data_IF_442110084160
#
_entry.id   IF_442110084160
#
_cell.length_a   1.000
_cell.length_b   1.000
_cell.length_c   1.000
_cell.angle_alpha   90.00
_cell.angle_beta   90.00
_cell.angle_gamma   90.00
#
_symmetry.space_group_name_H-M   'P 1'
#
loop_
_entity.id
_entity.type
_entity.pdbx_description
1 polymer ?
#
# COMPACT_ATOMS: atom_id res chain seq x y z
N UNK A 1 3.94 10.55 8.06
CA UNK A 1 3.30 10.87 7.17
C UNK A 1 2.23 11.39 8.26
N UNK A 2 1.59 12.76 8.12
CA UNK A 2 0.50 13.40 8.88
C UNK A 2 -0.96 13.30 8.60
N UNK A 3 -1.03 12.52 9.36
CA UNK A 3 -3.02 12.37 9.33
C UNK A 3 -3.90 13.43 9.38
N UNK A 4 -3.41 14.62 9.92
CA UNK A 4 -4.73 15.61 9.99
C UNK A 4 -4.59 16.17 8.64
N UNK A 5 -3.87 16.29 7.96
CA UNK A 5 -3.44 17.27 6.55
C UNK A 5 -5.07 17.25 6.09
N UNK A 6 -5.22 15.55 5.64
CA UNK A 6 -7.02 16.01 4.89
C UNK A 6 -7.16 14.48 5.27
N UNK A 7 -8.48 14.45 4.52
CA UNK A 7 -9.30 13.18 4.84
C UNK A 7 -8.48 11.80 3.93
N UNK A 8 -7.82 12.05 3.18
CA UNK A 8 -6.89 11.04 1.96
C UNK A 8 -5.74 10.74 2.94
N UNK A 9 -5.43 11.90 3.65
CA UNK A 9 -3.69 11.75 4.45
C UNK A 9 -4.17 10.42 5.84
N UNK A 10 -5.49 10.43 6.65
CA UNK A 10 -5.84 10.20 7.04
C UNK A 10 -6.43 8.74 6.90
N UNK A 11 -6.91 8.35 5.74
CA UNK A 11 -7.32 7.19 5.18
C UNK A 11 -6.09 6.44 4.64
N UNK A 12 -4.90 7.01 4.14
CA UNK A 12 -3.24 6.47 4.37
C UNK A 12 -3.34 5.79 5.60
N UNK A 13 -3.10 6.75 6.77
CA UNK A 13 -2.62 6.53 8.08
C UNK A 13 -3.28 5.19 8.43
N UNK A 14 -4.50 5.41 8.42
CA UNK A 14 -5.17 4.18 8.76
C UNK A 14 -5.42 2.76 8.42
N UNK A 15 -5.18 2.79 6.54
CA UNK A 15 -4.71 1.76 6.36
C UNK A 15 -3.41 0.94 6.33
N UNK A 16 -2.40 2.23 6.60
CA UNK A 16 -1.12 2.03 6.54
C UNK A 16 -1.18 1.12 7.89
N UNK A 17 -1.48 1.26 9.04
CA UNK A 17 -1.54 0.99 10.69
C UNK A 17 -2.65 -0.30 10.64
N UNK A 18 -3.66 -0.59 9.49
CA UNK A 18 -4.27 -2.12 9.78
C UNK A 18 -3.63 -2.97 8.64
N UNK A 19 -2.73 -2.52 8.13
CA UNK A 19 -1.72 -3.23 6.98
C UNK A 19 -0.62 -3.96 7.95
N UNK A 20 0.00 -2.93 8.27
CA UNK A 20 0.89 -3.57 9.71
C UNK A 20 0.47 -4.10 10.58
N UNK A 21 -0.69 -4.18 11.48
CA UNK A 21 -1.13 -4.95 12.57
C UNK A 21 -1.34 -6.20 11.96
N UNK A 22 -2.04 -6.52 10.55
CA UNK A 22 -2.59 -7.93 9.81
C UNK A 22 -1.33 -8.61 9.62
N UNK A 23 0.04 -8.04 8.99
CA UNK A 23 1.15 -8.28 8.49
C UNK A 23 2.35 -8.30 9.74
N UNK A 24 2.11 -7.78 11.04
CA UNK A 24 3.13 -7.73 12.12
C UNK A 24 4.07 -6.96 11.35
N UNK A 25 4.18 -5.86 10.67
CA UNK A 25 5.12 -5.16 9.78
C UNK A 25 5.34 -3.83 10.55
N UNK A 26 5.63 -2.98 10.59
CA UNK A 26 5.98 -1.31 11.28
C UNK A 26 6.83 -0.39 9.99
N UNK A 27 6.01 -0.63 8.53
CA UNK A 27 6.38 0.46 7.55
C UNK A 27 6.00 1.53 7.76
N UNK A 28 6.47 2.66 7.55
CA UNK A 28 5.86 3.94 7.54
C UNK A 28 5.02 4.43 6.57
N UNK A 29 4.95 4.18 5.02
CA UNK A 29 3.82 4.20 4.19
C UNK A 29 3.87 2.49 2.90
N UNK A 30 2.95 2.12 3.36
CA UNK A 30 2.81 1.10 2.53
C UNK A 30 2.20 1.19 1.42
N UNK A 31 1.34 2.84 1.25
CA UNK A 31 0.35 2.69 -0.03
C UNK A 31 1.37 3.99 -0.87
N UNK A 32 2.81 3.92 -0.42
CA UNK A 32 3.65 4.77 -1.18
C UNK A 32 3.40 4.76 -2.96
N UNK A 33 2.91 3.99 -3.56
CA UNK A 33 2.89 3.30 -4.95
C UNK A 33 4.14 3.31 -5.49
N UNK A 34 5.34 2.98 -5.21
CA UNK A 34 6.47 2.52 -5.85
C UNK A 34 7.51 1.51 -4.61
N UNK A 35 7.53 0.16 -5.80
CA UNK A 35 7.91 -0.90 -4.92
C UNK A 35 9.14 -1.31 -5.85
N UNK A 36 10.32 -1.62 -5.73
CA UNK A 36 11.24 -2.51 -5.95
C UNK A 36 11.58 -3.76 -5.58
N UNK A 37 11.66 -5.13 -6.53
CA UNK A 37 11.71 -6.16 -5.90
C UNK A 37 12.14 -7.48 -7.16
N UNK A 38 12.46 -8.27 -6.64
CA UNK A 38 12.72 -9.41 -7.78
C UNK A 38 11.44 -10.06 -8.08
N UNK A 39 11.11 -10.84 -9.72
CA UNK A 39 10.45 -11.32 -10.02
C UNK A 39 10.02 -12.87 -8.79
N UNK A 40 11.39 -13.18 -8.77
CA UNK A 40 11.90 -14.53 -7.54
C UNK A 40 10.96 -14.10 -6.30
N UNK A 41 10.71 -12.98 -5.69
CA UNK A 41 10.50 -12.46 -4.20
C UNK A 41 8.77 -12.40 -4.44
N UNK A 42 8.02 -13.17 -5.53
CA UNK A 42 6.50 -13.16 -5.87
C UNK A 42 6.50 -14.75 -6.03
N UNK A 43 7.43 -15.80 -5.04
CA UNK A 43 6.74 -16.85 -5.39
C UNK A 43 5.49 -17.46 -4.99
N UNK A 44 4.30 -17.05 -4.32
CA UNK A 44 3.45 -17.29 -4.24
C UNK A 44 2.09 -16.70 -5.23
N UNK A 45 2.64 -16.41 -6.44
CA UNK A 45 1.89 -15.84 -8.06
C UNK A 45 1.79 -14.51 -7.64
N UNK A 46 1.17 -14.00 -9.20
CA UNK A 46 1.16 -12.89 -9.48
C UNK A 46 0.35 -12.36 -8.70
N UNK A 47 0.34 -10.86 -8.56
CA UNK A 47 -0.77 -9.89 -8.07
C UNK A 47 -2.33 -9.82 -9.17
N UNK A 48 -3.28 -10.20 -8.66
CA UNK A 48 -4.87 -10.57 -9.51
C UNK A 48 -5.25 -8.83 -9.24
N UNK A 49 -4.64 -7.84 -8.50
CA UNK A 49 -5.83 -6.66 -8.30
C UNK A 49 -5.66 -5.76 -10.27
N UNK A 50 -6.62 -5.34 -10.23
CA UNK A 50 -6.87 -4.35 -10.88
C UNK A 50 -6.94 -3.05 -10.67
N UNK A 51 -6.74 -2.49 -9.88
CA UNK A 51 -6.62 -1.04 -9.17
C UNK A 51 -5.54 -0.69 -8.62
N UNK A 52 -5.51 0.57 -8.00
CA UNK A 52 -4.23 0.80 -6.32
C UNK A 52 -4.98 0.06 -5.31
N UNK A 53 -5.36 -0.76 -5.21
CA UNK A 53 -5.05 -2.33 -4.39
C UNK A 53 -4.37 -3.10 -4.68
N UNK A 54 -3.73 -2.96 -5.90
CA UNK A 54 -2.65 -3.74 -6.67
C UNK A 54 -1.02 -3.40 -5.36
N UNK A 55 -1.25 -2.56 -4.77
CA UNK A 55 0.19 -1.56 -3.93
C UNK A 55 0.16 -2.63 -3.10
N UNK A 56 -1.33 -2.70 -2.04
CA UNK A 56 -1.04 -3.52 -0.69
C UNK A 56 -1.19 -5.25 -0.87
N UNK A 57 -1.35 -5.94 -2.22
CA UNK A 57 -1.40 -6.86 -2.60
C UNK A 57 0.55 -7.24 -2.49
N UNK A 58 0.86 -6.19 -3.61
CA UNK A 58 2.15 -6.72 -3.88
C UNK A 58 2.64 -6.72 -2.00
N UNK A 59 2.61 -6.05 -1.36
CA UNK A 59 3.18 -5.47 -0.04
C UNK A 59 2.68 -6.98 0.16
N UNK A 60 1.94 -7.27 0.88
CA UNK A 60 1.14 -8.12 1.41
C UNK A 60 1.60 -9.95 1.09
N UNK A 61 2.16 -10.05 -0.36
CA UNK A 61 2.61 -11.10 -0.62
C UNK A 61 4.38 -10.97 -0.50
N UNK A 62 5.09 -10.26 -0.78
CA UNK A 62 6.85 -10.00 -0.12
C UNK A 62 6.58 -9.92 1.24
N UNK A 63 6.00 -9.91 1.66
CA UNK A 63 6.13 -9.97 3.29
C UNK A 63 5.96 -11.29 3.78
N UNK A 64 4.76 -11.84 3.19
CA UNK A 64 4.75 -13.31 3.01
C UNK A 64 5.58 -14.15 3.08
N UNK A 65 6.54 -13.99 2.05
CA UNK A 65 7.63 -14.83 1.59
C UNK A 65 9.23 -14.54 2.81
N UNK A 66 8.69 -13.82 3.45
CA UNK A 66 10.02 -13.28 4.80
C UNK A 66 11.06 -12.52 3.78
N UNK A 67 10.55 -11.99 2.94
CA UNK A 67 11.88 -10.92 2.57
C UNK A 67 11.99 -9.66 3.62
N UNK A 68 13.65 -9.74 3.96
CA UNK A 68 13.52 -8.35 4.42
C UNK A 68 13.54 -7.33 3.33
N UNK A 69 12.35 -6.22 4.35
CA UNK A 69 12.10 -4.96 3.14
C UNK A 69 12.79 -3.68 4.06
N UNK A 70 12.91 -2.84 2.50
CA UNK A 70 13.54 -1.73 3.38
C UNK A 70 12.72 -0.56 2.74
N UNK A 71 12.83 0.51 3.48
CA UNK A 71 12.08 1.94 3.12
C UNK A 71 12.68 2.75 2.96
N UNK A 72 12.93 3.20 1.51
CA UNK A 72 13.44 4.36 1.09
C UNK A 72 13.11 6.11 1.07
N UNK A 73 13.22 6.22 2.40
CA UNK A 73 12.78 7.52 2.05
C UNK A 73 12.88 8.82 0.97
N UNK A 74 11.71 9.31 0.03
CA UNK A 74 11.90 10.20 -1.00
C UNK A 74 10.99 11.35 -0.81
N UNK A 75 11.40 12.52 -1.36
CA UNK A 75 10.89 13.70 -1.72
C UNK A 75 9.62 13.58 -2.35
N UNK A 76 8.00 13.62 -2.02
CA UNK A 76 7.55 13.56 -2.43
C UNK A 76 6.46 14.84 -2.90
N UNK A 77 5.89 15.29 -3.98
CA UNK A 77 4.84 16.08 -4.02
C UNK A 77 3.50 15.45 -4.61
N UNK A 78 3.03 15.79 -3.53
CA UNK A 78 1.48 14.64 -3.94
C UNK A 78 0.42 15.73 -5.04
N UNK A 79 -0.16 15.08 -5.93
CA UNK A 79 -0.94 16.09 -6.84
C UNK A 79 -2.20 15.96 -6.41
N UNK A 80 -2.60 17.14 -6.82
CA UNK A 80 -3.79 17.77 -6.47
C UNK A 80 -5.16 17.19 -7.37
N UNK A 81 -6.80 17.14 -6.61
CA UNK A 81 -7.54 16.32 -7.91
C UNK A 81 -7.70 17.17 -9.25
N UNK A 82 -7.15 18.57 -9.31
CA UNK A 82 -7.21 19.05 -10.43
C UNK A 82 -5.80 19.28 -11.40
N UNK A 83 -4.64 18.46 -10.45
CA UNK A 83 -3.25 18.06 -11.45
C UNK A 83 -3.57 16.67 -11.85
N UNK A 84 -5.18 16.40 -11.93
CA UNK A 84 -5.15 14.58 -12.55
C UNK A 84 -5.04 13.60 -11.74
N UNK A 85 -5.29 13.60 -10.43
CA UNK A 85 -5.15 12.57 -9.68
C UNK A 85 -6.07 11.52 -9.75
N UNK A 86 -5.65 10.52 -9.99
CA UNK A 86 -6.35 9.44 -10.57
C UNK A 86 -7.39 8.68 -9.41
N UNK A 87 -6.89 8.75 -8.16
CA UNK A 87 -6.75 7.83 -7.04
C UNK A 87 -8.01 8.89 -6.41
N UNK A 88 -9.50 8.13 -6.32
CA UNK A 88 -10.47 8.38 -5.67
C UNK A 88 -10.82 8.20 -4.30
N UNK A 89 -11.54 8.64 -3.64
CA UNK A 89 -11.76 7.83 -1.96
C UNK A 89 -12.90 6.88 -2.31
N UNK A 90 -13.67 6.29 -3.25
CA UNK A 90 -13.94 5.19 -3.60
C UNK A 90 -13.42 3.74 -3.75
N UNK A 91 -12.03 4.28 -4.20
CA UNK A 91 -10.59 2.98 -4.18
C UNK A 91 -10.29 2.72 -2.91
N UNK A 92 -10.91 3.66 -1.71
CA UNK A 92 -10.07 3.21 -0.24
C UNK A 92 -10.71 1.85 0.18
N UNK A 93 -11.80 2.04 -0.29
CA UNK A 93 -12.91 0.51 -0.09
C UNK A 93 -12.53 -0.72 -0.79
N UNK A 94 -11.90 -0.66 -2.33
CA UNK A 94 -10.86 -1.61 -2.65
C UNK A 94 -9.69 -2.29 -1.87
N UNK A 95 -8.62 -1.16 -1.83
CA UNK A 95 -7.41 -1.15 -0.80
C UNK A 95 -8.04 -2.20 0.40
N UNK A 96 -8.86 -1.67 1.27
CA UNK A 96 -9.43 -2.05 2.67
C UNK A 96 -9.91 -2.99 2.45
N UNK A 97 -10.55 -4.07 1.56
CA UNK A 97 -10.74 -5.23 1.02
C UNK A 97 -9.59 -5.90 1.06
N UNK A 98 -8.43 -5.44 0.17
CA UNK A 98 -7.92 -6.62 -0.52
C UNK A 98 -6.55 -6.40 0.92
N UNK A 99 -6.69 -5.40 1.65
CA UNK A 99 -5.95 -5.68 2.96
C UNK A 99 -6.31 -6.58 3.97
N UNK A 100 -7.69 -6.94 3.94
CA UNK A 100 -8.36 -7.38 5.17
C UNK A 100 -8.47 -9.39 4.36
N UNK A 101 -8.76 -9.48 2.96
CA UNK A 101 -9.09 -10.85 2.34
C UNK A 101 -8.08 -11.17 2.02
N UNK A 102 -6.67 -10.41 0.98
CA UNK A 102 -5.59 -10.93 1.07
C UNK A 102 -4.72 -11.71 2.52
N UNK A 103 -5.41 -12.90 2.62
CA UNK A 103 -4.34 -13.50 4.04
C UNK A 103 -3.63 -14.33 2.95
N UNK A 104 -2.45 -14.52 3.49
CA UNK A 104 -1.12 -15.48 2.69
C UNK A 104 -1.67 -16.77 2.29
#
# INVERSE_FOLDING_TARGET
MNPTKSLLDFGNFFLNGLFNLINQTSFSDVLCGCKAFYKSDLNNGLPISAGFDIDVEVATKLVSENNTIKEIPISYKRRSQMEGKKLKLTDGWKILKRILFTSL
#
